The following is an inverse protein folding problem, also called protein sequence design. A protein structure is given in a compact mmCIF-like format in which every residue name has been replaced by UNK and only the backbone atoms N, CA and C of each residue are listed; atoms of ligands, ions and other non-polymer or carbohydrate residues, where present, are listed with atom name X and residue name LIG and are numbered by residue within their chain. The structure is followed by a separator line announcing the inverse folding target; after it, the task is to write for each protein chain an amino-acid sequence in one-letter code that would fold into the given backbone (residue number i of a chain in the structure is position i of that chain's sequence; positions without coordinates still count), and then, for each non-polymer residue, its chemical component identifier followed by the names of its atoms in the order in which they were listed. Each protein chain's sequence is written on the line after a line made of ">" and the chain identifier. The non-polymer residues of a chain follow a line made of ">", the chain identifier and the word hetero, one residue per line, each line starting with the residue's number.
data_IF_506132063744
#
_entry.id   IF_506132063744
#
_cell.length_a   1.000
_cell.length_b   1.000
_cell.length_c   1.000
_cell.angle_alpha   90.00
_cell.angle_beta   90.00
_cell.angle_gamma   90.00
#
_symmetry.space_group_name_H-M   'P 1'
#
loop_
_entity.id
_entity.type
_entity.pdbx_description
1 polymer ?
#
# COMPACT_ATOMS: atom_id res chain seq x y z
N UNK A 1 1.04 26.17 -31.07
CA UNK A 1 0.90 25.00 -30.11
C UNK A 1 -0.33 24.65 -29.02
N UNK A 2 -0.82 24.40 -29.63
CA UNK A 2 -2.75 23.97 -28.64
C UNK A 2 -2.16 23.51 -27.28
N UNK A 3 -3.02 23.82 -26.43
CA UNK A 3 -3.04 23.11 -25.31
C UNK A 3 -4.35 22.12 -25.22
N UNK A 4 -4.46 21.68 -25.67
CA UNK A 4 -5.53 20.63 -25.10
C UNK A 4 -6.33 20.90 -24.11
N UNK A 5 -7.19 21.87 -23.43
CA UNK A 5 -7.35 21.66 -22.59
C UNK A 5 -8.94 20.66 -22.35
N UNK A 6 -8.63 18.96 -22.14
CA UNK A 6 -9.67 17.99 -21.68
C UNK A 6 -10.49 18.63 -20.64
N UNK A 7 -11.69 19.06 -21.17
CA UNK A 7 -13.05 19.02 -20.54
C UNK A 7 -13.19 18.12 -19.68
N UNK A 8 -12.49 18.30 -18.43
CA UNK A 8 -13.57 17.16 -17.64
C UNK A 8 -14.77 16.80 -17.40
N UNK A 9 -15.64 16.04 -17.99
CA UNK A 9 -16.81 15.85 -17.68
C UNK A 9 -16.90 15.70 -16.11
N UNK A 10 -17.33 16.69 -15.26
CA UNK A 10 -17.42 16.02 -13.73
C UNK A 10 -18.66 14.96 -13.42
N UNK A 11 -19.03 14.17 -14.17
CA UNK A 11 -19.66 13.32 -14.04
C UNK A 11 -18.94 11.96 -14.59
N UNK A 12 -17.66 11.86 -14.63
CA UNK A 12 -16.70 10.54 -15.03
C UNK A 12 -15.99 9.98 -13.75
N UNK A 13 -16.25 11.30 -12.75
CA UNK A 13 -15.40 10.99 -11.67
C UNK A 13 -16.67 9.59 -10.47
N UNK A 14 -15.79 8.22 -10.32
CA UNK A 14 -16.19 7.40 -9.40
C UNK A 14 -15.70 7.01 -8.69
N UNK A 15 -16.09 6.64 -7.68
CA UNK A 15 -15.32 5.91 -6.14
C UNK A 15 -15.60 4.33 -6.99
N UNK A 16 -14.58 3.82 -7.16
CA UNK A 16 -14.59 1.97 -7.51
C UNK A 16 -15.59 1.18 -6.38
N UNK A 17 -16.32 0.38 -6.45
CA UNK A 17 -16.82 -0.78 -5.78
C UNK A 17 -15.82 -1.62 -5.03
N UNK A 18 -15.99 -2.31 -3.71
CA UNK A 18 -15.03 -3.03 -3.85
C UNK A 18 -14.53 -4.21 -4.02
N UNK A 19 -16.06 -4.54 -4.97
CA UNK A 19 -16.08 -5.83 -5.90
C UNK A 19 -15.11 -5.56 -7.44
N UNK A 20 -15.34 -4.74 -7.84
CA UNK A 20 -14.52 -4.62 -8.83
C UNK A 20 -12.67 -4.45 -9.05
N UNK A 21 -12.57 -5.06 -10.09
CA UNK A 21 -10.87 -5.44 -10.53
C UNK A 21 -9.67 -4.65 -9.64
N UNK A 22 -9.26 -4.78 -8.84
CA UNK A 22 -8.48 -4.11 -8.31
C UNK A 22 -6.64 -4.15 -9.03
N UNK A 23 -5.66 -3.28 -8.64
CA UNK A 23 -4.30 -3.71 -9.59
C UNK A 23 -3.59 -4.03 -8.43
N UNK A 24 -3.80 -4.07 -7.45
CA UNK A 24 -2.50 -4.38 -6.23
C UNK A 24 -2.73 -3.87 -5.19
N UNK A 25 -2.42 -4.99 -3.89
CA UNK A 25 -3.13 -4.45 -2.52
C UNK A 25 -1.69 -3.55 -1.96
N UNK A 26 -1.34 -2.29 -1.26
CA UNK A 26 -0.79 -1.93 -0.73
C UNK A 26 -0.67 -1.95 0.88
N UNK A 27 0.54 -2.37 1.42
CA UNK A 27 0.81 -2.37 2.55
C UNK A 27 2.22 -1.82 3.20
N UNK A 28 2.19 -1.33 4.47
CA UNK A 28 3.74 -0.81 5.24
C UNK A 28 4.07 -1.81 6.04
N UNK A 29 5.10 -2.72 6.12
CA UNK A 29 5.72 -3.68 6.69
C UNK A 29 5.89 -3.11 7.95
N UNK A 30 5.45 -4.06 9.12
CA UNK A 30 5.45 -3.93 10.40
C UNK A 30 7.29 -3.68 10.61
N UNK A 31 7.64 -2.87 11.81
CA UNK A 31 9.58 -2.45 12.21
C UNK A 31 8.81 -1.97 14.11
N UNK A 32 10.24 -1.67 14.16
CA UNK A 32 10.55 -1.41 15.92
C UNK A 32 10.10 -0.45 15.89
N UNK A 33 9.86 0.42 15.24
CA UNK A 33 9.18 1.97 15.16
C UNK A 33 7.63 2.08 14.74
N UNK A 34 6.56 1.35 14.57
CA UNK A 34 5.49 0.89 14.89
C UNK A 34 4.74 0.57 16.26
N UNK A 35 3.75 1.10 16.04
CA UNK A 35 2.94 0.50 17.20
C UNK A 35 2.99 -0.98 17.50
N UNK A 36 3.36 -2.04 16.65
CA UNK A 36 3.66 -3.27 16.87
C UNK A 36 5.03 -3.79 17.35
N UNK A 37 5.73 -2.80 17.79
CA UNK A 37 7.20 -3.04 18.05
C UNK A 37 6.98 -4.63 19.31
N UNK A 38 6.44 -4.50 19.95
CA UNK A 38 6.29 -5.35 21.35
C UNK A 38 5.72 -7.02 20.50
N UNK A 39 5.26 -6.82 19.78
CA UNK A 39 4.41 -8.30 19.19
C UNK A 39 5.00 -8.35 17.61
N UNK A 40 6.07 -7.52 17.56
CA UNK A 40 6.70 -7.60 15.78
C UNK A 40 6.60 -8.96 15.46
N UNK A 41 7.23 -9.88 15.78
CA UNK A 41 7.49 -11.48 15.06
C UNK A 41 6.12 -12.18 15.35
N UNK A 42 4.81 -11.70 15.87
CA UNK A 42 3.41 -12.52 15.42
C UNK A 42 2.96 -11.48 14.62
N UNK A 43 3.15 -10.09 14.35
CA UNK A 43 2.33 -9.41 13.17
C UNK A 43 3.30 -9.97 12.06
N UNK A 44 4.72 -9.72 11.97
CA UNK A 44 5.45 -10.24 10.90
C UNK A 44 4.19 -11.89 9.99
N UNK A 45 4.38 -12.72 11.22
CA UNK A 45 3.86 -13.66 10.77
C UNK A 45 2.31 -13.79 9.80
N UNK A 46 1.60 -12.74 10.88
CA UNK A 46 0.43 -12.14 9.43
C UNK A 46 0.72 -11.56 8.66
N UNK A 47 1.54 -11.05 8.45
CA UNK A 47 2.04 -10.28 7.02
C UNK A 47 2.36 -10.95 6.08
N UNK A 48 3.32 -12.14 6.32
CA UNK A 48 3.75 -13.37 5.24
C UNK A 48 2.56 -14.23 4.97
N UNK A 49 1.91 -14.00 6.07
CA UNK A 49 0.61 -15.38 5.46
C UNK A 49 -0.20 -14.44 4.12
N UNK A 50 -0.57 -12.90 4.81
CA UNK A 50 -1.20 -12.21 3.82
C UNK A 50 -0.27 -11.91 2.56
N UNK A 51 0.71 -11.54 2.41
CA UNK A 51 1.56 -11.90 1.27
C UNK A 51 1.80 -12.98 0.31
N UNK A 52 1.60 -13.88 1.34
CA UNK A 52 1.45 -15.41 0.38
C UNK A 52 0.42 -15.35 -0.65
N UNK A 53 -0.72 -15.19 0.18
CA UNK A 53 -2.03 -15.36 0.24
C UNK A 53 -2.28 -14.47 -1.27
N UNK A 54 -2.08 -12.95 -0.94
CA UNK A 54 -2.59 -12.10 -2.05
C UNK A 54 -1.43 -12.30 -3.26
N UNK A 55 -0.24 -13.08 -3.44
CA UNK A 55 0.33 -12.84 -4.10
C UNK A 55 0.16 -13.83 -5.05
N UNK A 56 -0.84 -14.86 -4.44
CA UNK A 56 -1.76 -15.99 -5.42
C UNK A 56 -2.47 -15.49 -6.37
N UNK A 57 -3.12 -13.95 -6.59
CA UNK A 57 -3.95 -13.83 -6.98
C UNK A 57 -3.96 -11.83 -7.75
N UNK A 58 -3.35 -11.82 -7.18
CA UNK A 58 -2.51 -10.28 -7.56
C UNK A 58 -1.05 -9.46 -7.25
N UNK A 59 -1.01 -8.21 -7.48
CA UNK A 59 0.16 -7.75 -7.20
C UNK A 59 0.24 -7.41 -5.38
N UNK A 60 1.31 -7.53 -4.99
CA UNK A 60 1.16 -6.60 -3.32
C UNK A 60 2.37 -5.75 -3.57
N UNK A 61 2.15 -4.32 -3.08
CA UNK A 61 3.37 -3.32 -2.70
C UNK A 61 3.33 -3.39 -1.77
N UNK A 62 4.68 -3.33 -1.21
CA UNK A 62 5.05 -3.50 0.34
C UNK A 62 6.22 -2.15 0.62
N UNK A 63 5.38 -1.16 1.20
CA UNK A 63 6.59 -0.59 2.30
C UNK A 63 7.41 -0.16 2.91
N UNK A 64 8.47 -0.34 2.89
CA UNK A 64 9.47 -0.61 3.95
C UNK A 64 10.66 1.00 4.49
N UNK A 65 10.75 0.96 5.42
CA UNK A 65 11.45 2.00 5.65
C UNK A 65 13.00 2.35 4.82
N UNK A 66 13.37 0.86 4.78
CA UNK A 66 15.04 0.80 4.62
C UNK A 66 15.34 0.09 3.87
N UNK A 67 16.52 -0.46 2.93
CA UNK A 67 16.90 -1.47 2.39
C UNK A 67 16.99 -2.87 3.36
N UNK A 68 17.35 -2.99 4.60
CA UNK A 68 17.83 -3.69 5.40
C UNK A 68 15.87 -4.07 5.82
N UNK A 69 14.96 -3.70 6.26
CA UNK A 69 13.98 -4.18 6.09
C UNK A 69 13.74 -4.49 4.78
N UNK A 70 13.50 -4.18 3.67
CA UNK A 70 13.25 -4.98 2.34
C UNK A 70 13.92 -6.06 2.53
N UNK A 71 15.22 -6.26 2.92
CA UNK A 71 15.61 -7.78 2.63
C UNK A 71 15.19 -8.65 3.71
N UNK A 72 14.82 -7.89 4.92
CA UNK A 72 14.32 -9.43 5.64
C UNK A 72 12.64 -9.48 5.46
N UNK A 73 11.84 -8.63 4.64
CA UNK A 73 10.77 -9.00 4.38
C UNK A 73 10.86 -9.51 3.40
N UNK A 74 11.43 -9.95 2.36
CA UNK A 74 11.95 -10.50 0.89
C UNK A 74 11.62 -11.96 1.45
N UNK A 75 12.89 -12.20 2.71
CA UNK A 75 13.32 -12.98 3.21
C UNK A 75 12.03 -13.94 3.48
N UNK A 76 11.58 -13.49 4.37
CA UNK A 76 10.39 -14.05 5.12
C UNK A 76 9.21 -14.62 4.15
N UNK A 77 8.31 -13.72 3.12
CA UNK A 77 8.04 -14.11 2.03
C UNK A 77 8.47 -15.15 1.17
N UNK A 78 9.67 -14.94 0.97
CA UNK A 78 10.48 -16.24 0.27
C UNK A 78 10.08 -17.47 1.16
N UNK A 79 10.49 -17.50 2.27
CA UNK A 79 10.62 -18.77 2.97
C UNK A 79 8.90 -19.27 2.87
N UNK A 80 8.11 -18.60 2.95
CA UNK A 80 6.64 -18.86 3.07
C UNK A 80 6.11 -18.81 1.40
N UNK A 81 6.94 -19.19 -0.02
CA UNK A 81 7.10 -19.31 -0.88
C UNK A 81 5.58 -18.18 -1.84
N UNK A 82 5.64 -17.05 -0.75
CA UNK A 82 4.73 -15.92 -1.76
C UNK A 82 5.62 -15.68 -3.40
N UNK A 83 4.77 -15.58 -3.90
CA UNK A 83 5.20 -14.71 -5.35
C UNK A 83 5.74 -13.88 -5.38
N UNK A 84 7.52 -13.94 -5.07
CA UNK A 84 8.13 -12.46 -5.61
C UNK A 84 7.98 -11.83 -6.63
N UNK A 85 7.52 -12.53 -7.69
CA UNK A 85 7.63 -11.44 -8.98
C UNK A 85 6.61 -10.85 -9.17
N UNK A 86 5.59 -10.97 -8.19
CA UNK A 86 3.86 -9.96 -7.78
C UNK A 86 4.38 -8.99 -6.66
N UNK A 87 5.56 -8.82 -5.85
CA UNK A 87 6.05 -8.04 -5.15
C UNK A 87 6.82 -6.81 -5.87
N UNK A 88 6.56 -6.03 -5.36
CA UNK A 88 7.25 -4.50 -5.36
C UNK A 88 7.47 -4.34 -3.87
N UNK A 89 8.38 -3.90 -3.87
CA UNK A 89 8.89 -3.36 -2.38
C UNK A 89 8.95 -1.55 -2.71
N UNK A 90 8.53 -0.94 -1.96
CA UNK A 90 8.53 0.67 -2.38
C UNK A 90 9.80 1.20 -0.56
N UNK A 91 10.56 1.90 -1.17
CA UNK A 91 11.32 2.83 0.61
C UNK A 91 10.91 3.71 0.53
N UNK A 92 10.10 4.07 1.82
CA UNK A 92 9.55 5.54 2.18
C UNK A 92 9.69 5.35 3.43
N UNK A 93 9.85 6.81 4.35
CA UNK A 93 9.62 6.82 5.64
C UNK A 93 7.91 6.88 6.06
N UNK A 94 7.71 5.79 6.92
CA UNK A 94 6.29 6.26 7.89
C UNK A 94 6.72 5.90 9.40
N UNK A 95 5.39 5.88 10.27
CA UNK A 95 5.29 6.32 11.60
C UNK A 95 4.20 4.63 11.67
N UNK A 96 3.77 4.55 11.46
CA UNK A 96 2.96 3.17 11.22
C UNK A 96 2.23 2.93 10.43
N UNK A 97 1.35 1.41 9.99
CA UNK A 97 1.10 0.59 9.29
C UNK A 97 0.02 1.11 8.80
N UNK A 98 -0.59 1.84 9.24
CA UNK A 98 -2.50 1.64 8.82
C UNK A 98 -2.83 2.69 7.72
N UNK A 99 -2.11 2.04 6.55
CA UNK A 99 -2.49 3.02 5.39
C UNK A 99 -3.42 3.26 5.02
N UNK A 100 -4.77 2.22 5.64
CA UNK A 100 -6.47 2.52 4.82
C UNK A 100 -6.50 4.01 5.46
N UNK A 101 -6.44 4.87 6.55
CA UNK A 101 -5.87 6.06 7.02
C UNK A 101 -5.89 6.95 6.53
N UNK A 102 -4.36 6.54 6.41
CA UNK A 102 -3.46 7.89 5.46
C UNK A 102 -3.04 7.48 3.59
N UNK A 103 -3.69 6.38 3.47
CA UNK A 103 -2.78 6.15 2.04
C UNK A 103 -3.79 7.09 0.85
N UNK A 104 -3.52 7.34 -0.08
CA UNK A 104 -4.15 7.12 -1.19
C UNK A 104 -5.61 7.19 -1.91
N UNK A 105 -6.88 7.30 -1.93
CA UNK A 105 -8.25 7.41 -2.33
C UNK A 105 -8.12 7.49 -4.03
N UNK A 106 -8.25 6.14 -4.67
CA UNK A 106 -8.41 6.15 -6.52
C UNK A 106 -9.92 6.12 -6.29
N UNK A 107 -10.27 7.06 -7.35
CA UNK A 107 -10.72 7.21 -7.96
C UNK A 107 -11.02 6.96 -9.45
N UNK A 108 -11.89 6.64 -10.36
CA UNK A 108 -12.29 6.32 -11.66
C UNK A 108 -11.95 7.41 -12.27
N UNK A 109 -11.42 7.64 -13.15
CA UNK A 109 -11.83 8.96 -14.26
C UNK A 109 -11.53 8.80 -15.68
N UNK A 110 -13.06 8.61 -16.43
CA UNK A 110 -13.12 7.87 -17.67
C UNK A 110 -12.24 6.38 -17.51
N UNK A 111 -10.95 6.39 -18.53
CA UNK A 111 -10.49 5.38 -18.81
C UNK A 111 -8.96 5.09 -17.77
N UNK A 112 -9.17 6.34 -16.86
CA UNK A 112 -7.72 6.31 -16.17
C UNK A 112 -8.36 6.20 -14.44
N UNK A 113 -6.93 6.71 -13.69
CA UNK A 113 -7.13 6.46 -12.58
C UNK A 113 -6.87 8.08 -11.83
N UNK A 114 -7.53 8.40 -10.96
CA UNK A 114 -7.16 9.89 -10.34
C UNK A 114 -7.13 9.81 -8.37
N UNK A 115 -5.32 9.67 -7.92
CA UNK A 115 -5.36 9.63 -6.55
C UNK A 115 -5.69 10.71 -5.59
N UNK A 116 -6.28 10.39 -5.10
CA UNK A 116 -6.69 11.86 -3.81
C UNK A 116 -5.43 11.43 -2.58
N UNK A 117 -4.75 12.34 -2.47
CA UNK A 117 -3.92 12.36 -1.52
C UNK A 117 -4.56 13.70 -0.62
N UNK A 118 -4.88 13.48 0.55
CA UNK A 118 -5.15 14.01 1.51
C UNK A 118 -4.49 14.44 2.82
N UNK A 119 -4.43 15.04 3.51
CA UNK A 119 -2.98 15.82 4.40
C UNK A 119 -3.72 14.73 5.72
N UNK A 120 -3.11 14.06 6.43
CA UNK A 120 -3.72 13.69 7.18
C UNK A 120 -2.62 13.84 8.65
N UNK A 121 -3.55 13.72 9.83
CA UNK A 121 -3.27 14.91 11.05
C UNK A 121 -2.30 13.27 11.87
N UNK A 122 -2.14 12.18 12.01
CA UNK A 122 -1.46 11.34 12.64
C UNK A 122 -2.32 10.74 13.82
N UNK A 123 -4.10 11.16 13.51
CA UNK A 123 -4.94 11.19 14.53
C UNK A 123 -4.97 11.65 15.85
N UNK A 124 -4.81 13.05 15.23
CA UNK A 124 -4.84 14.40 16.10
C UNK A 124 -3.51 14.72 16.72
N UNK A 125 -2.36 14.27 16.01
CA UNK A 125 -0.78 14.64 16.50
C UNK A 125 -0.45 13.58 16.87
N UNK A 126 -0.69 12.35 17.02
CA UNK A 126 -0.39 11.59 17.78
C UNK A 126 1.17 10.96 16.95
N UNK A 127 1.43 11.08 15.91
CA UNK A 127 3.05 11.49 15.51
C UNK A 127 3.04 12.62 14.86
N UNK A 128 4.06 13.05 14.96
CA UNK A 128 5.01 14.29 14.75
C UNK A 128 4.89 15.14 13.20
#
# INVERSE_FOLDING_TARGET
>A
MRTSHRNHDPMSLRFPAEWEPQDAVLVAWPHAGTDWAERLADVETTYVALGAAVTRFQRLVIVVADAALEAHARALLGAARADLGRVRFVQAAYDDTWLRDSGPITLRDGDGFRLLDFRFTGWGGKYG
#
